data_IF_367870210027
#
_entry.id   IF_367870210027
#
_cell.length_a   1.000
_cell.length_b   1.000
_cell.length_c   1.000
_cell.angle_alpha   90.00
_cell.angle_beta   90.00
_cell.angle_gamma   90.00
#
_symmetry.space_group_name_H-M   'P 1'
#
loop_
_entity.id
_entity.type
_entity.pdbx_description
1 polymer ?
#
# COMPACT_ATOMS: atom_id res chain seq x y z
N UNK A 1 -43.41 -59.79 -29.62
CA UNK A 1 -44.27 -59.46 -29.98
C UNK A 1 -43.66 -58.27 -30.55
N UNK A 2 -42.61 -57.92 -31.52
CA UNK A 2 -42.43 -58.67 -32.92
C UNK A 2 -42.61 -56.96 -33.70
N UNK A 3 -41.77 -56.42 -34.87
CA UNK A 3 -41.17 -55.37 -35.60
C UNK A 3 -41.90 -55.28 -36.66
N UNK A 4 -40.93 -53.92 -37.16
CA UNK A 4 -41.25 -53.10 -38.19
C UNK A 4 -41.75 -53.44 -39.73
N UNK A 5 -42.12 -52.50 -40.20
CA UNK A 5 -41.51 -53.47 -41.81
C UNK A 5 -40.89 -51.52 -42.45
N UNK A 6 -40.28 -51.87 -43.01
CA UNK A 6 -39.68 -50.27 -44.11
C UNK A 6 -40.69 -50.51 -45.39
N UNK A 7 -40.67 -50.11 -46.20
CA UNK A 7 -40.93 -50.44 -47.72
C UNK A 7 -41.04 -49.06 -48.61
N UNK A 8 -39.96 -49.34 -49.77
CA UNK A 8 -39.78 -49.59 -50.73
C UNK A 8 -39.77 -47.51 -51.50
N UNK A 9 -38.81 -47.35 -51.96
CA UNK A 9 -38.92 -46.35 -53.21
C UNK A 9 -39.47 -47.06 -54.36
N UNK A 10 -39.83 -46.53 -55.64
CA UNK A 10 -39.75 -47.07 -56.52
C UNK A 10 -38.82 -45.57 -57.74
N UNK A 11 -37.88 -46.42 -58.38
CA UNK A 11 -37.28 -45.45 -59.24
C UNK A 11 -38.09 -45.60 -60.72
N UNK A 12 -38.30 -44.46 -62.05
CA UNK A 12 -38.34 -44.73 -63.29
C UNK A 12 -38.62 -42.89 -63.49
N UNK A 13 -37.06 -42.70 -64.39
CA UNK A 13 -37.05 -43.13 -65.66
C UNK A 13 -37.44 -41.82 -66.28
N UNK A 14 -36.63 -41.18 -67.14
CA UNK A 14 -36.69 -40.43 -68.41
C UNK A 14 -37.65 -40.12 -69.15
N UNK A 15 -37.66 -38.68 -69.46
CA UNK A 15 -37.18 -38.00 -71.00
C UNK A 15 -37.21 -36.42 -70.81
N UNK A 16 -35.96 -36.20 -71.45
CA UNK A 16 -35.84 -35.34 -72.53
C UNK A 16 -37.15 -34.20 -72.85
N UNK A 17 -36.89 -32.75 -72.33
CA UNK A 17 -37.09 -31.19 -73.32
C UNK A 17 -35.79 -30.18 -73.30
N UNK A 18 -35.68 -30.42 -74.63
CA UNK A 18 -34.71 -29.00 -74.54
C UNK A 18 -34.97 -27.99 -74.85
N UNK A 19 -35.43 -26.83 -74.41
CA UNK A 19 -35.57 -25.43 -75.10
C UNK A 19 -34.48 -24.22 -74.54
N UNK A 20 -33.83 -23.57 -75.09
CA UNK A 20 -33.14 -22.64 -75.02
C UNK A 20 -33.41 -21.25 -74.32
N UNK A 21 -32.92 -21.01 -73.11
CA UNK A 21 -33.29 -19.55 -72.23
C UNK A 21 -32.24 -18.74 -71.70
N UNK A 22 -31.32 -18.26 -71.88
CA UNK A 22 -30.73 -16.79 -71.18
C UNK A 22 -30.70 -16.96 -69.54
N UNK A 23 -29.35 -17.21 -69.60
CA UNK A 23 -28.17 -16.99 -68.23
C UNK A 23 -28.84 -15.59 -67.44
N UNK A 24 -29.63 -15.74 -66.30
CA UNK A 24 -29.94 -14.72 -65.86
C UNK A 24 -29.31 -14.90 -64.21
N UNK A 25 -27.45 -14.59 -64.12
CA UNK A 25 -27.22 -14.73 -63.23
C UNK A 25 -27.76 -13.77 -61.79
N UNK A 26 -28.66 -14.11 -61.03
CA UNK A 26 -29.09 -13.37 -59.77
C UNK A 26 -27.62 -13.42 -58.76
N UNK A 27 -27.48 -12.17 -58.78
CA UNK A 27 -26.37 -12.01 -58.05
C UNK A 27 -26.97 -11.89 -56.71
N UNK A 28 -26.95 -12.96 -55.92
CA UNK A 28 -27.46 -12.88 -54.18
C UNK A 28 -26.12 -11.96 -53.92
N UNK A 29 -26.97 -10.95 -53.01
CA UNK A 29 -25.96 -10.01 -52.04
C UNK A 29 -25.18 -10.99 -51.15
N UNK A 30 -23.99 -11.30 -51.96
CA UNK A 30 -23.23 -11.84 -50.43
C UNK A 30 -23.08 -11.40 -49.01
N UNK A 31 -23.70 -11.68 -48.17
CA UNK A 31 -24.02 -11.13 -46.74
C UNK A 31 -22.41 -11.04 -46.09
N UNK A 32 -21.61 -9.62 -46.48
CA UNK A 32 -20.86 -9.33 -45.31
C UNK A 32 -20.73 -9.56 -44.22
N UNK A 33 -20.36 -10.58 -43.62
CA UNK A 33 -20.45 -10.71 -42.47
C UNK A 33 -19.53 -9.70 -41.60
N UNK A 34 -19.87 -8.70 -40.87
CA UNK A 34 -18.72 -8.45 -40.08
C UNK A 34 -17.98 -8.77 -39.81
N UNK A 35 -16.35 -9.65 -40.43
CA UNK A 35 -15.61 -9.87 -39.52
C UNK A 35 -14.51 -9.20 -38.71
N UNK A 36 -15.03 -8.70 -37.62
CA UNK A 36 -14.19 -8.09 -36.83
C UNK A 36 -14.89 -8.71 -35.40
N UNK A 37 -13.85 -9.50 -34.68
CA UNK A 37 -13.46 -10.34 -33.44
C UNK A 37 -13.75 -8.65 -32.63
N UNK A 38 -14.64 -9.17 -31.37
CA UNK A 38 -13.97 -7.78 -30.76
C UNK A 38 -12.48 -7.62 -30.51
N UNK A 39 -11.99 -6.46 -31.00
CA UNK A 39 -10.64 -6.14 -30.67
C UNK A 39 -10.62 -6.65 -28.54
N UNK A 40 -9.52 -7.41 -28.16
CA UNK A 40 -9.25 -7.45 -27.18
C UNK A 40 -8.83 -6.08 -26.05
N UNK A 41 -9.20 -5.80 -25.53
CA UNK A 41 -8.44 -4.62 -24.67
C UNK A 41 -7.39 -4.42 -24.40
N UNK A 42 -6.76 -3.13 -24.72
CA UNK A 42 -5.72 -2.58 -25.19
C UNK A 42 -4.54 -2.47 -23.86
N UNK A 43 -3.37 -3.22 -23.84
CA UNK A 43 -2.42 -2.99 -22.64
C UNK A 43 -1.45 -1.80 -22.89
N UNK A 44 -2.57 -0.77 -21.88
CA UNK A 44 -1.64 0.64 -21.80
C UNK A 44 -0.10 0.82 -21.90
N UNK A 45 0.53 1.55 -22.17
CA UNK A 45 1.77 1.70 -21.46
C UNK A 45 2.25 2.63 -20.48
N UNK A 46 3.12 2.24 -19.85
CA UNK A 46 2.96 2.20 -18.37
C UNK A 46 4.65 3.24 -18.36
N UNK A 47 4.02 4.66 -17.97
CA UNK A 47 5.16 5.30 -17.92
C UNK A 47 6.22 5.23 -16.20
N UNK A 48 5.81 4.85 -15.68
CA UNK A 48 6.34 4.58 -13.78
C UNK A 48 5.12 3.91 -12.94
N UNK A 49 5.05 2.99 -12.12
CA UNK A 49 4.10 2.22 -10.90
C UNK A 49 4.42 3.15 -9.60
N UNK A 50 3.83 3.55 -8.94
CA UNK A 50 3.75 4.25 -7.78
C UNK A 50 2.45 3.73 -6.84
N UNK A 51 2.78 3.67 -5.46
CA UNK A 51 1.86 3.22 -4.75
C UNK A 51 1.96 3.72 -3.37
N UNK A 52 0.62 3.62 -2.51
CA UNK A 52 0.95 4.65 -1.44
C UNK A 52 -0.46 3.48 -0.82
N UNK A 53 0.78 3.25 0.33
CA UNK A 53 0.24 2.19 1.58
C UNK A 53 -0.10 2.34 2.88
N UNK A 54 -1.18 2.69 2.95
CA UNK A 54 -1.65 2.98 4.66
C UNK A 54 -1.85 1.65 5.29
N UNK A 55 -1.42 1.60 6.74
CA UNK A 55 -1.95 0.39 7.69
C UNK A 55 -2.34 1.37 8.53
N UNK A 56 -3.55 1.38 9.50
CA UNK A 56 -4.03 1.86 10.94
C UNK A 56 -4.22 0.89 11.78
N UNK A 57 -3.53 1.22 13.12
CA UNK A 57 -4.36 -0.09 14.12
C UNK A 57 -3.72 0.33 15.17
N UNK A 58 -2.75 1.75 15.55
CA UNK A 58 -2.98 1.81 17.06
C UNK A 58 -4.11 3.03 16.88
N UNK A 59 -5.12 2.81 17.32
CA UNK A 59 -6.29 3.89 17.64
C UNK A 59 -6.10 4.39 18.68
N UNK A 60 -6.31 5.95 19.02
CA UNK A 60 -5.98 6.61 20.25
C UNK A 60 -7.02 6.23 21.27
N UNK A 61 -8.60 6.18 20.55
CA UNK A 61 -9.30 6.24 21.54
C UNK A 61 -9.73 4.69 21.98
N UNK A 62 -10.23 5.11 23.78
CA UNK A 62 -10.14 3.83 24.19
C UNK A 62 -12.21 3.06 23.73
N UNK A 63 -12.67 3.81 22.95
CA UNK A 63 -13.84 2.76 22.77
C UNK A 63 -13.67 2.10 21.49
N UNK A 64 -12.78 2.78 19.98
CA UNK A 64 -12.09 1.85 19.03
C UNK A 64 -11.06 1.53 19.33
N UNK A 65 -11.26 0.10 19.31
CA UNK A 65 -10.62 -1.44 19.53
C UNK A 65 -9.26 -1.35 18.58
N UNK A 66 -8.16 -1.15 19.17
CA UNK A 66 -7.13 -1.65 18.01
C UNK A 66 -7.42 -2.79 17.28
N UNK A 67 -6.47 -3.00 15.98
CA UNK A 67 -6.63 -3.63 14.97
C UNK A 67 -5.48 -5.08 15.58
N UNK A 68 -5.53 -6.11 14.68
CA UNK A 68 -4.32 -7.03 15.15
C UNK A 68 -3.20 -6.87 14.07
N UNK A 69 -3.65 -7.04 12.80
CA UNK A 69 -2.86 -7.43 11.62
C UNK A 69 -2.34 -5.79 10.16
N UNK A 70 -3.53 -4.30 10.71
CA UNK A 70 -3.28 -3.60 9.72
C UNK A 70 -2.35 -2.93 9.29
N UNK A 71 -0.95 -2.97 10.20
CA UNK A 71 0.86 -3.24 9.87
C UNK A 71 1.06 -3.81 9.17
N UNK A 72 1.22 -5.51 9.69
CA UNK A 72 1.41 -6.13 9.26
C UNK A 72 0.98 -6.45 7.50
N UNK A 73 -0.29 -6.70 7.38
CA UNK A 73 -0.76 -6.06 5.86
C UNK A 73 -0.11 -5.36 4.91
N UNK A 74 -0.19 -3.97 5.42
CA UNK A 74 0.19 -2.74 5.16
C UNK A 74 2.10 -3.45 4.77
N UNK A 75 2.55 -4.02 5.68
CA UNK A 75 4.14 -4.01 5.30
C UNK A 75 4.05 -5.26 4.10
N UNK A 76 3.41 -6.37 4.11
CA UNK A 76 3.30 -7.70 3.38
C UNK A 76 2.89 -6.85 1.90
N UNK A 77 1.77 -6.20 2.18
CA UNK A 77 1.50 -5.58 0.40
C UNK A 77 2.74 -4.48 -0.31
N UNK A 78 3.14 -3.70 0.82
CA UNK A 78 4.49 -2.93 0.28
C UNK A 78 5.45 -4.02 -0.38
N UNK A 79 5.53 -4.53 0.27
CA UNK A 79 6.72 -5.65 -0.07
C UNK A 79 6.43 -6.14 -1.25
N UNK A 80 5.13 -7.01 -1.99
CA UNK A 80 5.09 -7.37 -2.56
C UNK A 80 4.63 -6.27 -4.07
N UNK A 81 4.41 -4.99 -3.74
CA UNK A 81 4.14 -3.66 -4.63
C UNK A 81 5.55 -3.68 -5.30
N UNK A 82 6.20 -3.35 -4.34
CA UNK A 82 8.15 -3.04 -4.26
C UNK A 82 8.45 -3.93 -5.16
N UNK A 83 8.62 -4.94 -5.07
CA UNK A 83 9.14 -6.49 -5.89
C UNK A 83 8.23 -6.53 -7.21
N UNK A 84 7.31 -5.85 -7.75
CA UNK A 84 6.28 -5.63 -8.87
C UNK A 84 6.95 -4.38 -10.14
N UNK A 85 8.30 -3.75 -8.85
CA UNK A 85 8.61 -2.27 -9.60
C UNK A 85 7.88 -1.49 -9.22
N UNK A 86 7.21 -1.17 -8.27
CA UNK A 86 6.13 0.02 -7.44
C UNK A 86 7.59 0.83 -6.74
N UNK A 87 7.52 1.81 -7.03
CA UNK A 87 7.83 3.17 -5.60
C UNK A 87 6.86 3.35 -5.23
N UNK A 88 6.83 2.82 -3.74
CA UNK A 88 6.00 2.11 -2.53
C UNK A 88 6.18 3.34 -1.67
N UNK A 89 5.32 4.14 -1.19
CA UNK A 89 5.24 4.84 0.67
C UNK A 89 4.40 4.26 1.44
N UNK A 90 4.92 3.65 2.04
CA UNK A 90 3.96 2.78 3.24
C UNK A 90 4.16 3.68 4.40
N UNK A 91 2.87 3.57 5.22
CA UNK A 91 2.78 4.85 6.42
C UNK A 91 1.81 3.95 7.30
N UNK A 92 2.25 3.84 8.64
CA UNK A 92 1.49 3.46 9.51
C UNK A 92 0.83 4.28 10.59
N UNK A 93 -0.04 4.47 11.32
CA UNK A 93 -0.75 4.64 12.18
C UNK A 93 -0.78 6.16 12.28
N UNK A 94 -1.25 6.77 11.03
CA UNK A 94 -1.65 7.91 10.85
C UNK A 94 -2.96 8.86 11.25
N UNK A 95 -2.50 10.32 11.73
CA UNK A 95 -3.96 10.82 11.56
C UNK A 95 -4.81 11.42 10.66
N UNK A 96 -5.72 11.80 10.79
CA UNK A 96 -6.57 12.98 9.67
C UNK A 96 -5.74 13.64 8.87
N UNK A 97 -4.77 14.30 9.50
CA UNK A 97 -4.31 15.60 8.79
C UNK A 97 -2.76 14.87 8.00
N UNK A 98 -2.34 13.58 8.52
CA UNK A 98 -1.35 13.31 8.44
C UNK A 98 -1.61 12.52 6.84
N UNK A 99 -3.16 11.50 7.22
CA UNK A 99 -3.39 10.69 5.99
C UNK A 99 -3.84 11.69 4.62
N UNK A 100 -4.51 12.60 5.38
CA UNK A 100 -4.35 13.97 3.46
C UNK A 100 -3.09 14.33 3.69
N UNK A 101 -2.17 14.85 3.67
CA UNK A 101 -0.78 14.96 3.47
C UNK A 101 -0.39 13.91 2.84
N UNK A 102 -0.45 12.38 2.94
CA UNK A 102 0.01 11.60 2.34
C UNK A 102 -0.38 11.08 0.80
N UNK A 103 -1.54 11.55 1.10
CA UNK A 103 -2.50 11.26 -0.31
C UNK A 103 -1.68 12.51 -1.40
N UNK A 104 -2.18 13.93 -0.60
CA UNK A 104 -0.82 15.18 -1.73
C UNK A 104 -0.07 14.69 -1.86
N UNK A 105 1.23 13.73 -1.20
CA UNK A 105 2.06 13.25 -1.34
C UNK A 105 2.53 12.02 -2.39
N UNK A 106 1.23 11.36 -2.37
CA UNK A 106 1.88 10.14 -3.58
C UNK A 106 0.99 10.78 -4.46
N UNK A 107 -0.17 11.87 -4.70
CA UNK A 107 -0.61 12.24 -6.11
C UNK A 107 0.85 13.25 -6.84
N UNK A 108 1.67 13.86 -6.09
CA UNK A 108 3.13 14.74 -6.71
C UNK A 108 3.46 13.69 -7.17
N UNK A 109 3.74 11.95 -7.03
CA UNK A 109 4.29 11.06 -7.50
C UNK A 109 3.60 10.45 -8.78
N UNK A 110 2.05 10.85 -9.00
CA UNK A 110 1.62 10.67 -9.99
C UNK A 110 1.89 11.47 -11.22
N UNK A 111 1.35 11.21 -12.46
CA UNK A 111 1.54 11.64 -13.64
C UNK A 111 0.94 10.98 -14.56
N UNK A 112 1.08 11.76 -16.02
CA UNK A 112 0.34 11.00 -17.46
C UNK A 112 1.49 9.40 -17.62
N UNK A 113 0.38 8.09 -17.69
CA UNK A 113 0.84 6.94 -17.61
C UNK A 113 1.39 5.92 -16.78
N UNK A 114 1.36 6.67 -15.81
CA UNK A 114 1.66 6.14 -14.62
C UNK A 114 0.22 5.48 -14.12
N UNK A 115 0.77 3.85 -13.24
CA UNK A 115 -0.30 3.41 -12.72
C UNK A 115 -0.05 3.30 -10.78
N UNK A 116 -1.25 4.64 -10.43
CA UNK A 116 -1.61 4.73 -9.13
C UNK A 116 -2.15 3.48 -8.37
N UNK A 117 -1.24 3.39 -7.20
CA UNK A 117 -2.15 2.12 -6.62
C UNK A 117 -2.04 2.56 -4.86
N UNK A 118 -3.29 2.73 -4.45
CA UNK A 118 -3.67 2.81 -3.01
C UNK A 118 -3.92 1.24 -2.21
N UNK A 119 -3.31 1.27 -1.44
CA UNK A 119 -3.87 0.47 -0.46
C UNK A 119 -4.24 0.61 0.98
N UNK A 120 -5.49 0.42 1.44
CA UNK A 120 -5.76 1.03 3.12
C UNK A 120 -6.14 -0.23 3.71
N UNK A 121 -5.17 -0.42 5.12
CA UNK A 121 -5.81 -1.37 6.17
C UNK A 121 -6.47 -0.66 7.53
N UNK A 122 -7.43 -0.56 7.96
CA UNK A 122 -7.74 -0.49 8.84
C UNK A 122 -9.52 -0.04 9.39
N UNK A 123 -9.43 0.78 10.50
CA UNK A 123 -11.18 0.80 10.71
C UNK A 123 -11.89 1.93 9.26
N UNK A 124 -12.79 1.48 8.81
CA UNK A 124 -13.44 2.13 7.66
C UNK A 124 -15.26 2.36 7.99
N UNK A 125 -16.09 3.42 7.22
CA UNK A 125 -17.70 2.72 6.99
C UNK A 125 -17.92 3.26 5.83
N UNK A 126 -18.73 3.19 5.55
CA UNK A 126 -20.12 3.20 4.44
C UNK A 126 -20.76 4.55 4.68
N UNK A 127 -20.82 5.51 4.04
CA UNK A 127 -22.24 6.52 4.38
C UNK A 127 -22.99 7.26 2.94
N UNK A 128 -24.01 7.11 3.41
CA UNK A 128 -24.89 7.28 1.37
C UNK A 128 -23.92 6.44 0.24
N UNK A 129 -23.26 5.53 0.23
CA UNK A 129 -22.44 4.75 -0.96
C UNK A 129 -21.02 5.53 -1.09
N UNK A 130 -20.75 6.29 -0.21
CA UNK A 130 -19.27 6.58 0.06
C UNK A 130 -18.62 6.21 1.17
N UNK A 131 -17.35 5.69 0.48
CA UNK A 131 -16.76 5.24 1.49
C UNK A 131 -15.91 5.69 2.47
N UNK A 132 -15.66 5.62 3.81
CA UNK A 132 -14.55 6.44 4.80
C UNK A 132 -13.58 5.78 5.65
N UNK A 133 -12.48 5.99 5.76
CA UNK A 133 -11.20 5.48 5.83
C UNK A 133 -11.15 6.30 7.29
N UNK A 134 -10.64 5.46 8.60
CA UNK A 134 -11.15 6.36 9.61
C UNK A 134 -9.25 6.37 10.42
N UNK A 135 -8.77 7.19 10.65
CA UNK A 135 -7.66 8.11 10.98
C UNK A 135 -7.56 7.36 12.36
N UNK A 136 -6.02 7.29 13.20
CA UNK A 136 -5.72 6.74 14.04
C UNK A 136 -6.65 7.63 15.27
N UNK A 137 -6.62 9.14 15.04
CA UNK A 137 -7.32 10.16 15.90
C UNK A 137 -8.69 10.11 15.86
N UNK A 138 -9.27 9.26 15.19
CA UNK A 138 -10.69 9.02 14.80
C UNK A 138 -11.34 9.19 16.05
N UNK A 139 -12.33 9.83 16.17
CA UNK A 139 -12.90 9.76 17.24
C UNK A 139 -14.64 8.84 16.94
N UNK A 140 -15.52 8.44 18.09
CA UNK A 140 -16.58 6.91 18.22
C UNK A 140 -17.78 8.38 17.19
N UNK A 141 -17.86 9.43 16.78
CA UNK A 141 -19.05 9.86 16.17
C UNK A 141 -19.05 9.76 15.46
N UNK A 142 -18.36 8.83 14.30
CA UNK A 142 -18.07 8.63 12.78
C UNK A 142 -18.51 9.83 11.52
N UNK A 143 -18.06 11.17 11.93
CA UNK A 143 -18.71 12.35 11.50
C UNK A 143 -17.42 12.13 9.96
N UNK A 144 -18.32 12.90 8.42
CA UNK A 144 -17.70 12.77 7.81
C UNK A 144 -16.67 13.51 7.44
N UNK A 145 -16.76 14.46 8.28
CA UNK A 145 -15.26 15.84 8.64
C UNK A 145 -14.39 15.02 9.46
N UNK A 146 -14.09 14.18 10.11
CA UNK A 146 -13.20 13.36 11.00
C UNK A 146 -12.40 11.86 10.38
N UNK A 147 -12.82 11.98 9.05
CA UNK A 147 -12.37 10.63 8.06
C UNK A 147 -11.97 11.51 7.25
N UNK A 148 -11.27 10.36 6.30
CA UNK A 148 -10.84 10.55 4.69
C UNK A 148 -11.93 9.60 3.71
N UNK A 149 -12.44 10.63 2.88
CA UNK A 149 -13.33 9.95 1.73
C UNK A 149 -12.02 9.47 0.87
N UNK A 150 -12.47 8.10 0.28
CA UNK A 150 -11.99 7.38 -0.45
C UNK A 150 -12.03 7.87 -1.79
N UNK A 151 -13.48 8.42 -2.17
CA UNK A 151 -13.66 9.18 -3.33
C UNK A 151 -12.81 9.98 -3.45
N UNK A 152 -12.59 11.27 -2.89
CA UNK A 152 -11.55 12.18 -3.18
C UNK A 152 -10.42 11.29 -3.41
N UNK A 153 -9.89 10.64 -2.81
CA UNK A 153 -8.55 10.06 -2.98
C UNK A 153 -8.67 9.66 -4.83
N UNK A 154 -9.43 9.24 -5.47
CA UNK A 154 -9.75 8.71 -6.63
C UNK A 154 -9.87 10.00 -7.28
N UNK A 155 -10.35 11.39 -7.17
CA UNK A 155 -11.35 12.19 -7.65
C UNK A 155 -9.67 13.29 -7.99
N UNK A 156 -8.48 12.69 -6.27
CA UNK A 156 -7.10 12.99 -6.74
C UNK A 156 -6.48 12.54 -8.17
N UNK A 157 -6.17 11.26 -7.72
CA UNK A 157 -5.71 10.66 -8.92
C UNK A 157 -6.06 10.92 -10.34
N UNK A 158 -7.25 11.04 -10.36
CA UNK A 158 -8.14 11.31 -11.61
C UNK A 158 -7.30 12.50 -12.27
N UNK A 159 -6.93 13.40 -11.40
CA UNK A 159 -6.71 15.07 -11.43
C UNK A 159 -5.42 14.82 -12.24
N UNK A 160 -4.57 13.68 -12.46
CA UNK A 160 -3.01 13.65 -12.17
C UNK A 160 -2.65 12.61 -13.68
N UNK A 161 -3.78 12.71 -14.47
CA UNK A 161 -3.69 11.83 -15.56
C UNK A 161 -2.91 10.56 -15.60
N UNK A 162 -3.31 9.61 -14.70
CA UNK A 162 -2.82 8.50 -14.55
C UNK A 162 -3.49 7.53 -15.81
N UNK A 163 -2.86 6.40 -16.07
CA UNK A 163 -3.22 5.15 -16.85
C UNK A 163 -4.00 4.07 -16.10
N UNK A 164 -3.71 4.04 -14.66
CA UNK A 164 -4.68 3.30 -13.60
C UNK A 164 -4.94 3.95 -12.34
N UNK A 165 -5.84 3.76 -12.32
CA UNK A 165 -6.40 4.18 -10.82
C UNK A 165 -7.08 3.02 -9.94
N UNK A 166 -5.74 1.89 -9.06
CA UNK A 166 -6.58 1.08 -8.48
C UNK A 166 -6.38 1.59 -6.74
N UNK A 167 -7.88 1.56 -5.86
CA UNK A 167 -7.87 1.78 -4.51
C UNK A 167 -8.41 0.28 -3.90
N UNK A 168 -7.74 -0.18 -3.56
CA UNK A 168 -7.74 -1.59 -2.21
C UNK A 168 -8.01 -1.18 -0.52
N UNK A 169 -9.04 -1.08 -0.62
CA UNK A 169 -9.90 -0.27 0.69
C UNK A 169 -9.95 -1.95 1.64
N UNK A 170 -9.38 -2.19 2.37
CA UNK A 170 -9.19 -3.32 3.06
C UNK A 170 -9.91 -3.13 4.86
N UNK A 171 -11.20 -2.95 4.56
CA UNK A 171 -11.90 -2.10 6.25
C UNK A 171 -13.30 -2.72 6.17
N UNK A 172 -13.69 -2.35 7.59
CA UNK A 172 -15.34 -2.61 7.23
C UNK A 172 -15.79 -1.65 6.57
N UNK A 173 -17.46 -1.78 5.79
CA UNK A 173 -17.98 -1.04 5.36
C UNK A 173 -19.77 -1.08 5.75
N UNK A 174 -19.76 -1.15 6.76
CA UNK A 174 -21.07 -1.24 8.03
C UNK A 174 -21.96 0.55 7.70
N UNK A 175 -22.36 0.32 7.26
CA UNK A 175 -23.17 1.48 7.37
C UNK A 175 -23.93 1.91 8.49
N UNK A 176 -23.55 3.23 8.86
CA UNK A 176 -24.23 3.88 10.15
C UNK A 176 -25.25 4.78 10.14
N UNK A 177 -25.93 3.74 11.13
CA UNK A 177 -27.50 4.35 11.29
C UNK A 177 -27.57 5.68 11.59
N UNK A 178 -28.67 6.50 10.89
CA UNK A 178 -28.92 7.44 10.49
C UNK A 178 -27.49 9.41 9.92
N UNK A 179 -28.23 9.35 8.91
CA UNK A 179 -28.75 10.52 8.45
C UNK A 179 -29.38 10.26 7.10
N UNK A 180 -30.56 11.00 6.72
CA UNK A 180 -30.68 11.55 5.39
C UNK A 180 -29.64 12.02 4.23
N UNK A 181 -28.87 11.69 3.91
CA UNK A 181 -27.79 11.63 3.30
C UNK A 181 -28.42 11.33 1.60
N UNK A 182 -28.08 12.22 0.88
CA UNK A 182 -28.49 12.21 -0.81
C UNK A 182 -27.10 11.18 -0.92
N UNK A 183 -27.90 9.97 -1.29
CA UNK A 183 -26.44 8.94 -2.18
C UNK A 183 -25.62 9.92 -3.36
N UNK A 184 -24.56 10.15 -2.98
CA UNK A 184 -22.99 10.60 -3.63
C UNK A 184 -22.81 9.79 -4.59
N UNK A 185 -22.65 10.09 -5.99
CA UNK A 185 -21.90 9.26 -6.67
C UNK A 185 -20.67 9.82 -7.05
N UNK A 186 -19.47 8.98 -6.73
CA UNK A 186 -18.05 9.30 -7.56
C UNK A 186 -18.38 9.45 -8.96
N UNK A 187 -17.70 10.94 -9.41
CA UNK A 187 -17.96 11.26 -10.60
C UNK A 187 -16.37 10.51 -11.34
N UNK A 188 -16.97 9.18 -12.14
CA UNK A 188 -15.91 9.01 -12.73
C UNK A 188 -15.50 9.63 -14.16
N UNK A 189 -14.63 9.84 -14.04
CA UNK A 189 -13.06 10.51 -15.07
C UNK A 189 -13.83 10.15 -16.79
N UNK A 190 -12.98 10.34 -17.88
CA UNK A 190 -13.65 10.02 -19.10
C UNK A 190 -12.56 8.65 -19.32
N UNK A 191 -11.86 8.56 -18.59
CA UNK A 191 -10.50 7.70 -19.41
C UNK A 191 -10.95 5.98 -19.11
N UNK A 192 -12.19 5.73 -18.12
CA UNK A 192 -12.14 4.60 -17.73
C UNK A 192 -11.05 3.66 -17.44
N UNK A 193 -10.43 4.15 -16.04
CA UNK A 193 -9.67 3.47 -15.94
C UNK A 193 -9.15 3.72 -14.53
N UNK A 194 -10.59 3.15 -13.72
CA UNK A 194 -10.37 3.41 -12.19
C UNK A 194 -11.26 2.06 -11.52
N UNK A 195 -10.65 1.81 -10.67
CA UNK A 195 -11.00 0.01 -9.75
C UNK A 195 -11.19 0.36 -8.23
N UNK A 196 -12.15 0.32 -7.78
CA UNK A 196 -12.23 0.03 -6.40
C UNK A 196 -12.16 -1.35 -5.97
N UNK A 197 -11.41 -2.28 -5.14
CA UNK A 197 -11.79 -3.21 -4.71
C UNK A 197 -11.70 -3.23 -2.96
N UNK A 198 -13.00 -3.94 -2.42
CA UNK A 198 -13.09 -3.63 -1.34
C UNK A 198 -12.77 -5.20 -0.64
N UNK A 199 -12.49 -5.36 0.35
CA UNK A 199 -12.07 -6.55 1.27
C UNK A 199 -13.67 -6.88 1.71
N UNK A 200 -14.99 -6.10 1.81
CA UNK A 200 -15.72 -6.43 1.64
C UNK A 200 -17.28 -6.07 1.37
N UNK A 201 -18.49 -6.45 1.18
CA UNK A 201 -19.58 -5.70 0.30
C UNK A 201 -20.19 -4.95 0.98
N UNK A 202 -20.66 -3.74 0.86
CA UNK A 202 -21.75 -2.79 1.35
C UNK A 202 -22.38 -3.78 2.24
N UNK A 203 -22.45 -3.05 3.59
CA UNK A 203 -23.06 -3.58 4.83
C UNK A 203 -22.42 -4.94 5.71
N UNK A 204 -20.88 -4.74 5.18
CA UNK A 204 -20.64 -6.30 5.69
C UNK A 204 -19.29 -5.70 6.61
N UNK A 205 -18.65 -6.89 7.00
CA UNK A 205 -17.29 -6.46 7.73
C UNK A 205 -16.61 -7.41 7.26
N UNK A 206 -15.25 -6.81 7.68
CA UNK A 206 -13.71 -7.16 7.18
C UNK A 206 -13.28 -7.69 8.45
N UNK A 207 -12.77 -8.95 8.29
CA UNK A 207 -11.91 -9.76 9.25
C UNK A 207 -10.88 -10.08 9.93
N UNK A 208 -10.44 -9.75 10.95
CA UNK A 208 -8.98 -10.73 11.12
C UNK A 208 -8.80 -11.59 12.18
N UNK A 209 -8.43 -12.59 11.84
CA UNK A 209 -8.49 -13.86 12.95
C UNK A 209 -6.78 -14.07 13.80
N UNK A 210 -7.15 -14.07 15.07
CA UNK A 210 -5.76 -14.29 15.87
C UNK A 210 -5.38 -15.28 15.97
N UNK A 211 -4.31 -15.80 15.46
CA UNK A 211 -3.58 -17.04 15.13
C UNK A 211 -3.24 -16.70 13.15
N UNK A 212 -3.42 -16.20 12.52
CA UNK A 212 -3.25 -16.05 11.57
C UNK A 212 -1.82 -15.39 10.73
N UNK A 213 -1.12 -15.14 9.70
CA UNK A 213 -0.55 -14.05 9.50
C UNK A 213 -0.84 -12.84 9.08
N UNK A 214 -2.38 -12.72 8.47
CA UNK A 214 -2.38 -11.61 8.15
C UNK A 214 -4.12 -11.37 8.53
N UNK A 215 -4.65 -9.84 7.88
CA UNK A 215 -5.87 -9.90 7.89
C UNK A 215 -6.40 -11.26 6.72
N UNK A 216 -8.10 -10.96 6.52
CA UNK A 216 -8.15 -12.38 5.52
C UNK A 216 -7.81 -12.13 4.11
N UNK A 217 -8.54 -10.56 3.83
CA UNK A 217 -8.02 -9.72 2.87
C UNK A 217 -6.85 -10.14 2.47
N UNK A 218 -5.86 -9.65 3.09
CA UNK A 218 -4.67 -9.33 2.61
C UNK A 218 -3.67 -10.69 2.69
N UNK A 219 -4.38 -12.01 3.35
CA UNK A 219 -3.99 -13.31 3.09
C UNK A 219 -3.67 -13.68 1.67
N UNK A 220 -4.99 -13.74 1.00
CA UNK A 220 -5.95 -13.76 0.35
C UNK A 220 -5.52 -12.79 -1.88
N UNK A 221 -5.10 -12.00 -0.96
CA UNK A 221 -4.34 -10.91 -1.75
C UNK A 221 -3.46 -10.94 -2.28
N UNK A 222 -2.20 -11.34 -1.30
CA UNK A 222 -0.46 -11.67 -1.25
C UNK A 222 -0.39 -13.27 -1.97
N UNK A 223 -1.61 -14.22 -2.57
CA UNK A 223 -1.18 -15.20 -3.16
C UNK A 223 -1.66 -15.02 -4.36
N UNK A 224 -2.34 -13.89 -4.89
CA UNK A 224 -2.76 -13.84 -6.00
C UNK A 224 -2.27 -12.32 -6.92
N UNK A 225 -1.44 -11.35 -6.36
CA UNK A 225 -0.97 -10.00 -6.79
C UNK A 225 -0.05 -10.21 -7.56
N UNK A 226 0.93 -11.05 -7.26
CA UNK A 226 1.82 -11.09 -8.25
C UNK A 226 1.88 -12.00 -9.93
N UNK A 227 0.48 -12.57 -10.13
CA UNK A 227 -0.05 -13.01 -11.37
C UNK A 227 0.13 -12.01 -12.09
N UNK A 228 0.69 -12.72 -13.39
CA UNK A 228 0.74 -11.85 -14.19
C UNK A 228 -0.84 -11.72 -15.28
N UNK A 229 -1.67 -11.35 -14.85
CA UNK A 229 -3.50 -10.97 -15.25
C UNK A 229 -3.51 -9.88 -14.86
N UNK A 230 -4.75 -9.87 -16.07
CA UNK A 230 -6.17 -8.29 -16.09
C UNK A 230 -6.04 -8.61 -14.09
N UNK A 231 -5.92 -7.46 -13.57
CA UNK A 231 -5.92 -7.18 -12.31
C UNK A 231 -7.31 -7.12 -11.79
N UNK A 232 -8.92 -6.76 -12.54
CA UNK A 232 -10.09 -7.64 -12.32
C UNK A 232 -10.25 -8.82 -12.14
N UNK A 233 -9.42 -9.93 -13.07
CA UNK A 233 -9.44 -11.38 -12.78
C UNK A 233 -8.47 -11.70 -11.42
N UNK A 234 -7.60 -11.09 -10.93
CA UNK A 234 -6.82 -11.16 -9.88
C UNK A 234 -7.75 -11.04 -8.81
N UNK A 235 -8.36 -9.59 -8.56
CA UNK A 235 -9.81 -9.40 -7.47
C UNK A 235 -10.75 -10.78 -6.93
N UNK A 236 -11.44 -11.02 -8.73
CA UNK A 236 -12.48 -12.13 -8.72
C UNK A 236 -11.92 -13.76 -8.02
N UNK A 237 -10.22 -13.87 -8.23
CA UNK A 237 -9.85 -14.87 -7.58
C UNK A 237 -9.54 -15.04 -6.43
N UNK A 238 -9.22 -13.53 -5.68
CA UNK A 238 -9.28 -12.99 -4.16
C UNK A 238 -10.69 -13.39 -3.69
N UNK A 239 -11.35 -12.38 -4.23
CA UNK A 239 -12.76 -12.55 -4.15
C UNK A 239 -13.48 -14.24 -3.48
N UNK A 240 -13.36 -14.98 -4.72
CA UNK A 240 -13.47 -16.59 -4.44
C UNK A 240 -13.07 -16.96 -3.44
N UNK A 241 -11.59 -17.02 -3.00
CA UNK A 241 -11.14 -17.48 -1.77
C UNK A 241 -11.40 -17.30 -0.68
N UNK A 242 -11.44 -15.44 -0.16
CA UNK A 242 -12.23 -15.00 0.71
C UNK A 242 -13.69 -16.04 1.40
N UNK A 243 -14.24 -16.22 0.27
CA UNK A 243 -15.59 -15.76 0.34
C UNK A 243 -15.64 -17.61 0.53
N UNK A 244 -14.28 -18.56 0.26
CA UNK A 244 -14.29 -19.87 0.77
C UNK A 244 -13.97 -19.98 2.13
N UNK A 245 -13.15 -18.99 2.34
CA UNK A 245 -12.40 -19.15 3.53
C UNK A 245 -13.42 -19.01 4.77
N UNK A 246 -14.31 -17.67 4.58
CA UNK A 246 -15.31 -17.16 5.52
C UNK A 246 -15.78 -18.53 6.18
N UNK A 247 -15.98 -18.84 7.08
CA UNK A 247 -16.59 -19.94 7.37
C UNK A 247 -18.26 -19.59 7.92
N UNK A 248 -18.97 -20.57 9.04
CA UNK A 248 -20.73 -20.11 9.47
C UNK A 248 -20.89 -19.01 9.81
N UNK A 249 -19.68 -18.36 10.35
CA UNK A 249 -20.18 -17.14 11.38
C UNK A 249 -19.37 -16.09 10.66
N UNK A 250 -18.34 -16.19 10.01
CA UNK A 250 -17.48 -14.55 9.28
C UNK A 250 -17.97 -14.67 8.21
N UNK A 251 -18.70 -14.00 7.35
CA UNK A 251 -18.92 -13.70 6.52
C UNK A 251 -18.57 -12.72 5.90
N UNK A 252 -17.41 -12.66 4.50
CA UNK A 252 -16.63 -11.63 4.45
C UNK A 252 -16.84 -11.94 2.51
N UNK A 253 -17.47 -11.03 2.20
CA UNK A 253 -17.27 -10.95 0.32
C UNK A 253 -16.54 -9.97 0.04
N UNK A 254 -15.64 -10.11 -1.10
CA UNK A 254 -14.66 -9.07 -1.55
C UNK A 254 -15.27 -8.52 -2.65
N UNK A 255 -15.52 -7.14 -3.20
CA UNK A 255 -15.92 -7.04 -4.27
C UNK A 255 -15.83 -5.76 -4.42
N UNK A 256 -15.64 -5.57 -6.40
CA UNK A 256 -14.64 -4.72 -6.98
C UNK A 256 -16.02 -3.90 -8.03
N UNK A 257 -15.42 -2.58 -8.07
CA UNK A 257 -16.14 -1.65 -9.10
C UNK A 257 -15.07 -1.18 -10.22
N UNK A 258 -15.18 -1.69 -11.61
CA UNK A 258 -13.73 -1.21 -12.63
C UNK A 258 -14.95 -0.39 -13.42
N UNK A 259 -14.69 0.64 -13.98
CA UNK A 259 -15.02 1.35 -15.12
C UNK A 259 -13.43 1.20 -16.15
N UNK A 260 -12.40 -0.11 -15.52
CA UNK A 260 -11.21 0.10 -16.45
C UNK A 260 -11.53 -0.43 -18.21
N UNK A 261 -11.11 -0.10 -19.25
CA UNK A 261 -11.32 -0.29 -20.17
C UNK A 261 -10.02 -1.33 -21.04
N UNK A 262 -8.73 -1.11 -20.58
CA UNK A 262 -7.65 -1.47 -20.48
C UNK A 262 -7.78 -2.93 -19.63
N UNK A 263 -6.47 -3.81 -20.73
CA UNK A 263 -6.24 -4.97 -20.09
C UNK A 263 -5.03 -4.47 -18.82
N UNK A 264 -4.99 -3.68 -17.91
CA UNK A 264 -4.25 -3.36 -16.91
C UNK A 264 -3.62 -4.34 -15.74
N UNK A 265 -2.24 -4.95 -16.25
CA UNK A 265 -1.43 -5.88 -14.94
C UNK A 265 -0.55 -5.21 -14.11
N UNK A 266 -0.76 -5.46 -12.75
CA UNK A 266 0.49 -5.04 -11.98
C UNK A 266 1.81 -5.26 -12.15
N UNK A 267 2.20 -6.41 -13.16
CA UNK A 267 3.49 -6.62 -13.63
C UNK A 267 4.00 -5.93 -15.08
N UNK A 268 2.90 -4.99 -15.48
CA UNK A 268 3.15 -4.54 -16.90
C UNK A 268 4.67 -3.78 -16.69
N UNK A 269 5.57 -3.74 -17.62
CA UNK A 269 7.12 -3.34 -17.60
C UNK A 269 6.58 -1.88 -17.74
N UNK A 270 7.68 -0.99 -17.08
CA UNK A 270 7.66 0.57 -17.33
C UNK A 270 8.75 0.59 -18.60
N UNK A 271 7.91 1.40 -19.32
CA UNK A 271 8.34 1.95 -20.40
C UNK A 271 8.78 3.54 -20.09
N UNK A 272 9.68 4.17 -19.87
CA UNK A 272 10.30 5.07 -19.65
C UNK A 272 10.41 5.81 -21.07
N UNK A 273 9.17 6.32 -21.84
CA UNK A 273 9.39 6.98 -23.12
C UNK A 273 8.92 8.05 -23.14
N UNK A 274 9.87 9.31 -23.63
CA UNK A 274 9.63 10.62 -23.33
C UNK A 274 8.72 11.09 -22.37
N UNK A 275 9.17 10.76 -21.30
CA UNK A 275 8.72 11.90 -19.99
C UNK A 275 10.01 11.80 -19.08
N UNK A 276 11.57 11.20 -19.33
CA UNK A 276 12.60 11.28 -18.71
C UNK A 276 12.68 12.36 -17.29
N UNK A 277 12.76 13.70 -17.42
CA UNK A 277 12.79 14.57 -16.60
C UNK A 277 11.57 14.66 -15.67
N UNK A 278 10.09 14.10 -16.04
CA UNK A 278 9.39 14.06 -14.85
C UNK A 278 9.58 13.05 -14.28
N UNK A 279 9.62 11.75 -14.74
CA UNK A 279 10.11 10.74 -14.29
C UNK A 279 11.16 10.96 -13.47
N UNK A 280 12.51 11.39 -13.74
CA UNK A 280 13.61 11.90 -12.80
C UNK A 280 13.40 12.42 -11.43
N UNK A 281 12.35 13.33 -11.43
CA UNK A 281 11.65 14.48 -10.56
C UNK A 281 11.22 13.79 -9.38
N UNK A 282 10.34 12.67 -10.02
CA UNK A 282 9.61 11.72 -9.36
C UNK A 282 10.58 10.46 -8.46
N UNK A 283 11.07 10.43 -8.82
CA UNK A 283 12.47 9.23 -8.47
C UNK A 283 13.30 10.33 -7.11
N UNK A 284 13.39 11.46 -7.55
CA UNK A 284 14.01 12.06 -6.54
C UNK A 284 13.51 12.20 -5.50
N UNK A 285 12.51 12.76 -5.83
CA UNK A 285 11.07 13.20 -4.39
C UNK A 285 11.32 12.10 -3.39
N UNK A 286 10.71 10.87 -4.60
CA UNK A 286 10.72 9.08 -3.84
C UNK A 286 11.42 8.94 -3.09
N UNK A 287 13.10 9.24 -3.53
CA UNK A 287 14.57 9.16 -3.13
C UNK A 287 15.19 9.29 -1.89
N UNK A 288 14.31 11.00 -1.84
CA UNK A 288 14.37 11.66 -0.48
C UNK A 288 13.62 11.80 1.13
N UNK A 289 12.27 10.81 0.31
CA UNK A 289 11.30 10.04 1.11
C UNK A 289 12.06 8.72 1.93
N UNK A 290 13.18 8.20 1.49
CA UNK A 290 13.01 6.93 1.59
C UNK A 290 14.74 6.41 2.30
N UNK A 291 15.88 8.03 2.25
CA UNK A 291 16.97 8.34 2.59
C UNK A 291 16.66 7.34 4.00
N UNK A 292 17.97 7.09 4.20
CA UNK A 292 18.17 7.21 6.19
C UNK A 292 19.77 7.57 6.32
N UNK A 293 19.99 7.72 7.82
CA UNK A 293 20.50 8.81 7.99
C UNK A 293 22.47 7.55 7.74
N UNK A 294 23.23 8.51 6.64
CA UNK A 294 24.55 7.99 6.12
C UNK A 294 25.40 7.71 7.20
N UNK A 295 26.03 6.85 7.67
CA UNK A 295 27.03 6.50 9.04
C UNK A 295 27.44 7.04 10.09
N UNK A 296 26.54 6.79 10.89
CA UNK A 296 26.48 7.16 12.42
C UNK A 296 27.95 6.48 12.86
N UNK A 297 28.61 7.89 13.31
CA UNK A 297 30.19 7.61 13.55
C UNK A 297 29.74 6.71 15.14
N UNK A 298 30.36 5.89 15.10
CA UNK A 298 30.68 5.12 16.58
C UNK A 298 31.37 5.91 17.52
N UNK A 299 30.53 5.48 18.64
CA UNK A 299 30.64 6.54 19.87
C UNK A 299 32.05 5.23 20.72
N UNK A 300 33.11 5.97 20.98
CA UNK A 300 34.09 5.45 21.96
C UNK A 300 34.58 6.09 23.08
N UNK A 301 34.36 4.85 24.31
CA UNK A 301 34.29 5.75 25.62
C UNK A 301 34.17 4.39 26.32
N UNK A 302 34.95 4.66 27.71
CA UNK A 302 35.33 3.77 28.66
C UNK A 302 35.75 1.98 28.46
N UNK A 303 36.75 1.81 27.05
CA UNK A 303 36.86 0.78 26.07
C UNK A 303 35.45 0.20 25.64
N UNK A 304 34.34 1.39 25.33
CA UNK A 304 33.42 0.18 24.26
C UNK A 304 33.34 1.06 23.23
N UNK A 305 32.87 0.16 22.25
CA UNK A 305 32.69 0.97 20.97
C UNK A 305 30.95 0.52 20.34
N UNK A 306 30.30 1.57 20.81
CA UNK A 306 28.88 1.51 20.42
C UNK A 306 28.76 2.18 18.61
N UNK A 307 28.04 1.18 18.07
CA UNK A 307 27.55 1.10 16.80
C UNK A 307 26.66 1.48 16.37
N UNK A 308 25.85 2.07 15.49
CA UNK A 308 24.32 2.18 14.80
C UNK A 308 23.97 2.04 13.40
N UNK A 309 23.42 0.97 13.58
CA UNK A 309 22.94 0.44 12.11
C UNK A 309 21.10 0.77 11.76
N UNK A 310 21.00 1.63 10.91
CA UNK A 310 19.36 1.68 10.81
C UNK A 310 18.72 0.81 9.39
N UNK A 311 17.80 0.87 9.73
CA UNK A 311 16.80 0.02 8.56
C UNK A 311 15.50 0.35 8.56
N UNK A 312 14.82 0.75 7.38
CA UNK A 312 13.47 0.81 7.04
C UNK A 312 12.67 0.10 7.86
N UNK A 313 11.92 0.12 8.34
CA UNK A 313 10.45 -0.87 8.30
C UNK A 313 9.31 -0.49 7.25
N UNK A 314 8.90 0.98 7.25
CA UNK A 314 7.68 1.59 6.94
C UNK A 314 8.48 2.86 6.41
N UNK A 315 7.58 4.01 5.09
CA UNK A 315 8.30 4.83 5.14
C UNK A 315 8.53 6.27 6.04
N UNK A 316 7.81 5.86 7.56
CA UNK A 316 7.35 6.52 8.71
C UNK A 316 7.97 5.45 10.02
N UNK A 317 8.90 4.56 9.97
CA UNK A 317 9.23 3.70 10.93
C UNK A 317 10.55 3.13 10.74
N UNK A 318 11.48 3.63 11.51
CA UNK A 318 12.76 2.36 11.17
C UNK A 318 13.56 2.20 12.42
N UNK A 319 13.89 1.14 11.98
CA UNK A 319 14.90 -0.03 13.51
C UNK A 319 16.46 0.78 13.05
N UNK A 320 16.68 0.69 14.49
CA UNK A 320 17.98 0.98 15.20
C UNK A 320 18.92 0.14 15.67
N UNK A 321 19.64 -0.64 15.26
CA UNK A 321 20.33 -1.60 16.10
C UNK A 321 21.56 -1.38 16.41
N UNK A 322 21.66 -0.53 17.47
CA UNK A 322 22.91 -0.61 18.79
C UNK A 322 23.14 -2.35 18.94
N UNK A 323 24.82 -2.09 18.41
CA UNK A 323 25.38 -3.03 18.95
C UNK A 323 26.89 -2.15 20.10
N UNK A 324 27.15 -2.52 20.99
CA UNK A 324 27.96 -2.29 22.08
C UNK A 324 28.61 -3.44 22.26
N UNK A 325 30.05 -3.49 21.57
CA UNK A 325 31.43 -4.17 21.49
C UNK A 325 32.53 -3.55 22.69
N UNK A 326 32.33 -4.33 23.44
CA UNK A 326 33.20 -4.72 25.40
C UNK A 326 35.29 -4.49 24.41
N UNK A 327 35.94 -4.18 24.10
CA UNK A 327 37.35 -3.80 24.29
C UNK A 327 37.89 -4.10 25.50
N UNK A 328 37.13 -4.14 26.66
CA UNK A 328 38.44 -3.91 27.85
C UNK A 328 38.53 -5.96 28.00
N UNK A 329 39.49 -5.62 29.31
CA UNK A 329 40.05 -6.92 29.40
C UNK A 329 38.43 -7.66 30.26
N UNK A 330 38.00 -7.20 31.14
CA UNK A 330 37.15 -7.08 31.82
C UNK A 330 35.59 -7.48 31.44
N UNK A 331 34.68 -8.10 32.11
CA UNK A 331 33.13 -8.69 31.74
C UNK A 331 32.69 -7.24 31.83
N UNK A 332 31.42 -6.77 31.32
CA UNK A 332 30.30 -5.75 31.51
C UNK A 332 29.07 -7.05 32.15
N UNK A 333 28.64 -6.42 33.10
CA UNK A 333 27.04 -7.01 33.75
C UNK A 333 26.02 -6.06 34.02
N UNK A 334 25.03 -6.65 34.14
CA UNK A 334 23.61 -5.42 34.12
C UNK A 334 23.72 -4.37 32.96
N UNK A 335 24.57 -4.66 31.61
CA UNK A 335 24.03 -3.96 30.61
C UNK A 335 22.69 -3.31 30.41
N UNK A 336 22.72 -1.85 30.90
CA UNK A 336 21.67 -1.45 29.86
C UNK A 336 21.59 -0.74 29.27
N UNK A 337 20.98 -0.65 27.93
CA UNK A 337 21.20 0.60 26.92
C UNK A 337 19.78 1.17 26.73
N UNK A 338 19.57 2.39 26.91
CA UNK A 338 18.43 3.24 26.64
C UNK A 338 18.74 4.12 25.57
N UNK A 339 17.47 4.71 24.67
CA UNK A 339 17.61 5.64 23.65
C UNK A 339 16.47 6.36 23.30
N UNK A 340 16.85 7.62 24.09
CA UNK A 340 15.58 8.85 24.50
C UNK A 340 15.48 9.57 23.52
N UNK A 341 14.20 9.88 22.43
CA UNK A 341 13.79 10.00 21.72
C UNK A 341 13.09 11.55 21.52
N UNK A 342 13.58 12.60 21.19
CA UNK A 342 12.61 13.61 21.35
C UNK A 342 10.71 13.26 21.03
N UNK A 343 9.92 13.99 21.64
CA UNK A 343 8.80 14.24 21.46
C UNK A 343 8.25 14.83 20.02
N UNK A 344 7.20 14.52 19.45
CA UNK A 344 6.30 13.41 19.26
C UNK A 344 7.08 12.19 18.87
N UNK A 345 8.07 11.91 18.45
CA UNK A 345 8.90 10.29 17.98
C UNK A 345 8.62 9.38 18.94
N UNK A 346 8.70 8.26 18.39
CA UNK A 346 8.38 6.94 20.01
C UNK A 346 9.41 6.32 19.81
N UNK A 347 9.74 5.75 21.21
CA UNK A 347 10.85 4.57 21.00
C UNK A 347 10.44 3.42 21.44
N UNK A 348 10.96 2.28 20.74
CA UNK A 348 10.13 0.88 21.45
C UNK A 348 11.38 -0.17 21.33
N UNK A 349 11.71 -0.74 22.33
CA UNK A 349 12.65 -2.10 22.29
C UNK A 349 12.00 -3.16 21.69
N UNK A 350 12.57 -3.87 20.76
CA UNK A 350 11.76 -5.19 20.29
C UNK A 350 12.77 -6.25 20.52
N UNK A 351 14.02 -6.14 20.65
CA UNK A 351 14.89 -7.38 20.88
C UNK A 351 16.11 -6.81 21.59
N UNK A 352 16.86 -7.92 22.78
CA UNK A 352 17.76 -7.96 23.39
C UNK A 352 18.59 -8.82 23.12
N UNK A 353 19.60 -8.89 22.75
CA UNK A 353 21.07 -10.38 22.64
C UNK A 353 20.89 -10.95 24.31
N UNK A 354 21.25 -10.02 25.15
CA UNK A 354 21.70 -10.45 27.09
C UNK A 354 21.54 -9.40 27.50
N UNK A 355 22.15 -9.72 28.77
CA UNK A 355 22.06 -8.73 29.79
C UNK A 355 23.33 -8.10 30.61
N UNK A 356 24.43 -8.82 29.82
CA UNK A 356 26.08 -8.53 29.81
C UNK A 356 26.46 -8.67 28.23
N UNK A 357 27.70 -7.78 28.63
CA UNK A 357 28.82 -8.27 27.21
C UNK A 357 29.98 -8.81 28.01
N UNK A 358 30.78 -9.46 27.30
CA UNK A 358 31.80 -10.62 27.73
C UNK A 358 33.40 -9.68 27.15
N UNK A 359 34.21 -10.01 28.24
CA UNK A 359 35.95 -9.54 28.32
C UNK A 359 36.27 -10.07 26.24
N UNK A 360 37.17 -8.97 26.09
CA UNK A 360 38.12 -9.04 24.69
C UNK A 360 37.02 -8.93 23.33
N UNK A 361 36.39 -8.16 23.68
CA UNK A 361 35.66 -8.32 21.83
C UNK A 361 34.41 -9.13 21.80
N UNK A 362 33.55 -9.07 23.23
CA UNK A 362 32.08 -9.62 23.62
C UNK A 362 31.27 -8.59 22.86
N UNK A 363 29.99 -8.93 22.57
CA UNK A 363 29.01 -7.69 22.09
C UNK A 363 27.80 -7.84 22.29
N UNK A 364 27.06 -6.97 22.72
CA UNK A 364 25.36 -6.44 23.01
C UNK A 364 24.97 -6.09 22.32
N UNK A 365 23.49 -6.47 21.58
CA UNK A 365 22.79 -6.06 20.66
C UNK A 365 21.19 -5.69 21.09
N UNK A 366 20.78 -4.20 21.10
CA UNK A 366 19.55 -4.24 20.77
C UNK A 366 19.21 -3.32 19.96
N UNK A 367 17.55 -3.95 19.38
CA UNK A 367 17.34 -3.32 18.80
C UNK A 367 15.60 -2.66 18.90
N UNK A 368 16.11 -1.02 18.47
CA UNK A 368 15.41 -0.08 19.24
C UNK A 368 14.19 0.28 17.75
N UNK A 369 13.12 0.16 17.76
CA UNK A 369 12.04 0.42 16.96
C UNK A 369 11.29 2.23 17.37
N UNK A 370 11.90 3.10 16.16
CA UNK A 370 11.81 4.85 16.42
C UNK A 370 10.53 4.77 15.25
N UNK A 371 9.13 4.75 15.78
CA UNK A 371 8.12 5.58 14.83
C UNK A 371 7.82 6.87 14.99
N UNK A 372 6.50 7.46 14.32
CA UNK A 372 6.14 8.52 14.42
C UNK A 372 7.04 9.61 13.71
N UNK A 373 7.66 8.80 12.64
CA UNK A 373 8.72 9.96 12.25
C UNK A 373 8.23 11.14 11.17
N UNK A 374 6.96 11.01 10.34
CA UNK A 374 5.97 12.01 9.76
C UNK A 374 5.48 13.15 10.89
N UNK A 375 5.50 13.10 12.30
CA UNK A 375 5.25 14.21 12.91
C UNK A 375 6.77 14.93 13.20
N UNK A 376 8.16 14.71 12.70
CA UNK A 376 8.81 15.36 13.18
C UNK A 376 9.26 16.56 12.22
N UNK A 377 9.27 17.58 12.77
CA UNK A 377 9.98 19.23 12.53
C UNK A 377 10.87 19.89 12.31
N UNK A 378 11.99 19.09 13.28
CA UNK A 378 13.41 19.32 13.43
C UNK A 378 14.15 18.02 12.70
N UNK A 379 15.28 18.12 12.34
CA UNK A 379 16.59 16.91 12.49
C UNK A 379 16.37 16.42 13.45
N UNK A 380 16.33 15.20 13.81
CA UNK A 380 16.26 14.36 14.60
C UNK A 380 17.77 14.11 15.33
N UNK A 381 17.48 14.12 16.42
CA UNK A 381 18.87 13.99 17.36
C UNK A 381 18.40 12.96 18.74
N UNK A 382 18.90 12.09 19.09
CA UNK A 382 18.64 10.97 19.68
C UNK A 382 19.74 10.95 21.15
N UNK A 383 19.20 10.60 21.94
CA UNK A 383 20.31 10.31 23.30
C UNK A 383 20.24 9.07 23.66
N UNK A 384 21.74 8.55 23.03
CA UNK A 384 22.35 6.96 23.77
C UNK A 384 22.52 7.48 25.22
N UNK A 385 22.18 6.44 25.97
CA UNK A 385 22.31 6.10 27.06
C UNK A 385 22.74 4.45 27.38
N UNK A 386 24.03 4.90 28.21
CA UNK A 386 24.29 3.41 28.77
C UNK A 386 24.76 3.50 30.35
N UNK A 387 24.15 2.11 31.37
CA UNK A 387 24.76 1.96 32.74
C UNK A 387 25.15 0.20 32.63
N UNK A 388 25.90 0.34 33.39
CA UNK A 388 26.85 -1.30 33.16
C UNK A 388 27.63 -1.04 34.33
N UNK A 389 28.09 -2.69 35.30
CA UNK A 389 28.81 -2.86 35.87
C UNK A 389 30.04 -3.56 35.86
N UNK A 390 31.18 -2.96 36.00
CA UNK A 390 32.71 -3.13 36.01
C UNK A 390 33.17 -3.03 37.07
N UNK A 391 33.64 -4.39 37.24
CA UNK A 391 35.11 -4.81 38.79
C UNK A 391 34.03 -4.09 40.00
N UNK A 392 32.89 -4.43 39.78
CA UNK A 392 31.74 -3.95 40.86
C UNK A 392 31.91 -2.31 41.34
N UNK A 393 32.16 -1.68 40.16
CA UNK A 393 31.75 -0.23 39.98
C UNK A 393 30.70 -0.30 38.93
N UNK A 394 29.57 1.02 39.16
CA UNK A 394 28.75 1.21 38.83
C UNK A 394 29.30 2.35 37.70
N UNK A 395 28.57 2.50 35.88
CA UNK A 395 29.04 2.89 35.45
C UNK A 395 27.98 3.58 34.37
N UNK A 396 27.98 4.87 34.06
CA UNK A 396 27.04 4.97 33.12
C UNK A 396 27.41 6.54 32.40
N UNK A 397 26.70 6.87 31.48
CA UNK A 397 27.42 7.85 30.75
C UNK A 397 26.32 7.69 29.27
N UNK A 398 26.16 8.81 28.85
CA UNK A 398 25.39 9.60 27.83
C UNK A 398 25.93 10.06 26.55
N UNK A 399 25.32 10.00 25.03
CA UNK A 399 25.88 10.98 23.94
C UNK A 399 24.75 10.92 23.14
N UNK A 400 25.42 12.60 22.68
CA UNK A 400 23.98 12.64 21.49
C UNK A 400 24.03 12.08 20.10
N UNK A 401 23.46 11.42 19.58
CA UNK A 401 23.13 10.75 18.03
C UNK A 401 22.32 11.45 17.19
N UNK A 402 23.44 12.30 16.06
CA UNK A 402 22.74 13.05 15.24
C UNK A 402 22.18 12.24 14.34
N UNK A 403 20.96 11.96 13.51
CA UNK A 403 20.19 11.02 12.19
C UNK A 403 19.49 11.96 11.64
N UNK A 404 19.72 12.97 11.64
CA UNK A 404 19.25 13.87 10.54
C UNK A 404 17.31 14.13 9.94
N UNK A 405 17.01 14.06 8.94
CA UNK A 405 15.94 13.63 8.83
C UNK A 405 15.62 12.43 8.29
N UNK A 406 15.22 11.64 8.75
CA UNK A 406 15.60 10.47 8.26
C UNK A 406 13.81 9.69 7.32
N UNK A 407 13.92 9.28 6.09
CA UNK A 407 12.65 8.72 5.68
C UNK A 407 12.02 9.92 4.90
N UNK A 408 10.66 9.46 5.45
CA UNK A 408 9.52 10.62 4.91
C UNK A 408 9.65 11.68 5.93
N UNK A 409 10.18 12.27 7.05
CA UNK A 409 10.67 13.21 7.82
C UNK A 409 11.55 14.37 6.69
N UNK A 410 12.32 14.05 6.26
CA UNK A 410 12.75 14.94 4.92
C UNK A 410 11.98 15.55 4.07
N UNK A 411 11.11 14.86 3.85
CA UNK A 411 9.25 15.74 3.02
C UNK A 411 7.93 15.85 4.03
N UNK A 412 7.80 15.18 4.59
CA UNK A 412 6.65 15.49 4.93
C UNK A 412 6.38 16.78 5.75
N UNK A 413 7.12 17.94 6.16
CA UNK A 413 6.94 19.10 6.57
C UNK A 413 7.00 20.27 5.49
N UNK A 414 7.59 19.80 4.79
CA UNK A 414 7.90 20.79 3.56
C UNK A 414 6.13 21.13 2.60
N UNK A 415 5.67 19.65 2.83
CA UNK A 415 3.91 19.68 2.40
C UNK A 415 2.98 20.34 3.28
N UNK A 416 3.14 20.23 4.29
CA UNK A 416 2.23 21.21 5.63
C UNK A 416 2.11 22.26 5.34
N UNK A 417 2.74 22.90 4.63
CA UNK A 417 3.35 24.34 4.41
C UNK A 417 2.63 25.09 3.25
N UNK A 418 2.38 24.41 2.13
CA UNK A 418 1.58 24.67 1.19
C UNK A 418 0.18 24.16 1.21
N UNK A 419 -0.34 23.71 2.34
CA UNK A 419 -1.63 23.62 2.75
C UNK A 419 -2.16 24.90 3.53
N UNK A 420 -1.49 25.03 4.22
CA UNK A 420 -1.82 26.30 5.50
C UNK A 420 -1.53 27.70 4.60
N UNK A 421 -0.81 27.43 3.93
CA UNK A 421 -0.30 29.06 3.73
C UNK A 421 0.04 29.80 1.94
N UNK A 422 0.24 28.64 1.39
CA UNK A 422 0.22 29.21 -0.32
C UNK A 422 1.21 30.11 -0.63
N UNK A 423 2.13 29.90 -0.12
CA UNK A 423 3.47 30.59 -0.47
C UNK A 423 4.57 29.75 -0.51
N UNK A 424 5.77 29.84 -1.21
CA UNK A 424 7.11 29.07 -0.48
C UNK A 424 7.44 30.14 0.36
N UNK A 425 8.31 29.29 1.14
CA UNK A 425 9.23 29.99 2.30
C UNK A 425 10.46 29.39 1.07
N UNK A 426 11.52 31.01 1.21
CA UNK A 426 12.30 30.36 0.69
C UNK A 426 13.28 29.41 1.00
N UNK A 427 14.17 28.37 0.16
CA UNK A 427 15.48 27.40 0.52
C UNK A 427 15.43 27.40 2.29
N UNK A 428 15.05 26.56 2.32
CA UNK A 428 15.47 25.79 3.75
C UNK A 428 17.32 25.59 2.78
N UNK A 429 18.31 26.41 3.74
CA UNK A 429 19.72 26.10 3.74
C UNK A 429 19.81 24.70 3.90
N UNK A 430 20.52 24.01 3.05
CA UNK A 430 20.95 22.74 3.30
C UNK A 430 22.48 23.17 3.20
N UNK A 431 22.76 23.03 4.30
CA UNK A 431 24.44 23.38 4.71
C UNK A 431 24.21 22.29 5.77
N UNK A 432 25.82 21.11 5.21
CA UNK A 432 26.01 20.40 5.54
C UNK A 432 27.08 20.19 6.88
#
# INVERSE_FOLDING_TARGET
>A
MEPRPQVRHPATDNQNGSDHGETNVILQPALRQPSTCPESPSRPVVSDKVALVIGNQQYDCDKLQGLFYSEKDAFDVAQVLYSLGFKVVALVNLTLSEMRIAVLSFCRLLGKGVYGVLYYAGHGYEDGGENFLLPVDANLKYERQDSLRAQEILETMQACDTALNLLIIDSCRIRLPKKKGSVQYCKRGPKGNNIFAYSCCSQQEAYEEPGQSNGLYALHLLRHIRRNERIELILMDVARDVSHASQRNLIQRPCHESDSVADCRLTDPIVPTALTEEFEERMKLWNQAHFLPDAIPAIRQDGLIISFECRPVFSNVMEITITALNTNPVPLHQVVMELEVPHPVMAKVRRLSGEGIPENGGLLQQVVELSRLQKLLDPLVVTFKIFYLMDNETRDWQAPVRLGCPLVSSVFVQWDWWITCGRLPGVKCTQV
#
